data_IF_789827054901
#
_entry.id   IF_789827054901
#
_cell.length_a   1.000
_cell.length_b   1.000
_cell.length_c   1.000
_cell.angle_alpha   90.00
_cell.angle_beta   90.00
_cell.angle_gamma   90.00
#
_symmetry.space_group_name_H-M   'P 1'
#
loop_
_entity.id
_entity.type
_entity.pdbx_description
1 polymer ?
#
# COMPACT_ATOMS: atom_id res chain seq x y z
N UNK A 1 -1.28 13.26 16.30
CA UNK A 1 -1.25 13.18 15.02
C UNK A 1 -1.90 11.70 14.75
N UNK A 2 -2.61 11.70 13.48
CA UNK A 2 -2.80 10.66 13.21
C UNK A 2 -1.88 9.46 12.44
N UNK A 3 -1.56 8.46 12.53
CA UNK A 3 -0.37 7.82 12.33
C UNK A 3 -0.89 7.84 10.77
N UNK A 4 -1.84 7.42 10.22
CA UNK A 4 -2.89 7.40 8.81
C UNK A 4 -2.00 8.50 8.11
N UNK A 5 -1.87 10.11 8.05
CA UNK A 5 -1.65 10.70 7.60
C UNK A 5 -0.01 10.65 6.90
N UNK A 6 0.56 10.52 8.55
CA UNK A 6 2.50 10.14 7.83
C UNK A 6 2.68 8.87 7.05
N UNK A 7 1.30 7.80 7.39
CA UNK A 7 1.68 6.69 6.68
C UNK A 7 1.08 7.24 5.03
N UNK A 8 0.15 7.77 5.22
CA UNK A 8 0.13 8.11 3.51
C UNK A 8 0.88 8.92 2.67
N UNK A 9 1.44 10.27 3.84
CA UNK A 9 2.39 10.66 2.81
C UNK A 9 3.83 10.43 2.14
N UNK A 10 4.10 9.12 3.38
CA UNK A 10 5.67 8.43 3.50
C UNK A 10 5.19 7.72 2.22
N UNK A 11 3.85 7.11 2.07
CA UNK A 11 4.04 5.94 1.02
C UNK A 11 3.87 6.65 -0.35
N UNK A 12 3.29 8.20 -0.30
CA UNK A 12 2.91 8.70 -1.41
C UNK A 12 3.97 8.82 -2.14
N UNK A 13 4.83 9.66 -1.41
CA UNK A 13 6.33 10.02 -1.86
C UNK A 13 7.07 8.89 -2.34
N UNK A 14 7.10 7.61 -2.01
CA UNK A 14 7.58 6.29 -1.82
C UNK A 14 7.18 5.57 -3.21
N UNK A 15 5.76 5.93 -3.44
CA UNK A 15 5.09 4.90 -4.78
C UNK A 15 4.76 6.04 -5.98
N UNK A 16 5.35 7.48 -6.20
CA UNK A 16 5.05 8.28 -6.78
C UNK A 16 5.55 7.79 -8.54
N UNK A 17 6.48 7.69 -8.80
CA UNK A 17 6.66 6.72 -9.83
C UNK A 17 6.49 5.68 -10.38
N UNK A 18 5.57 4.79 -9.55
CA UNK A 18 4.48 3.74 -10.04
C UNK A 18 3.44 3.65 -10.95
N UNK A 19 2.84 3.44 -11.44
CA UNK A 19 1.71 3.94 -11.95
C UNK A 19 0.55 4.00 -11.30
N UNK A 20 -0.47 5.43 -11.15
CA UNK A 20 -1.53 5.65 -10.69
C UNK A 20 -2.09 4.46 -9.86
N UNK A 21 -2.91 3.53 -10.58
CA UNK A 21 -3.97 2.97 -10.53
C UNK A 21 -3.31 1.79 -9.27
N UNK A 22 -1.73 1.19 -9.40
CA UNK A 22 -0.69 0.51 -8.53
C UNK A 22 -0.70 1.15 -7.04
N UNK A 23 -0.26 2.81 -6.81
CA UNK A 23 -0.23 3.34 -6.14
C UNK A 23 -1.59 3.55 -5.38
N UNK A 24 -2.47 3.66 -5.95
CA UNK A 24 -3.73 3.91 -4.95
C UNK A 24 -4.52 2.21 -4.35
N UNK A 25 -3.77 1.37 -5.01
CA UNK A 25 -4.79 -0.12 -4.39
C UNK A 25 -3.62 -0.04 -3.67
N UNK A 26 -2.30 -0.20 -3.44
CA UNK A 26 -1.13 -0.48 -2.41
C UNK A 26 -2.04 0.43 -0.84
N UNK A 27 -1.91 2.01 -1.63
CA UNK A 27 -2.24 2.81 -0.51
C UNK A 27 -3.41 2.41 0.29
N UNK A 28 -4.54 1.98 -0.67
CA UNK A 28 -5.65 1.35 0.17
C UNK A 28 -5.67 0.05 1.03
N UNK A 29 -4.30 -0.59 0.65
CA UNK A 29 -4.53 -2.12 1.45
C UNK A 29 -3.92 -1.67 2.46
N UNK A 30 -2.93 -0.69 2.09
CA UNK A 30 -2.09 -0.40 3.85
C UNK A 30 -2.88 0.53 4.41
N UNK A 31 -4.23 1.13 4.32
CA UNK A 31 -5.13 2.20 4.41
C UNK A 31 -5.64 0.79 5.94
N UNK A 32 -5.93 -0.42 5.10
CA UNK A 32 -7.26 -1.46 5.55
C UNK A 32 -6.25 -2.46 6.93
N UNK A 33 -5.03 -2.20 5.97
CA UNK A 33 -4.07 -2.82 7.61
C UNK A 33 -4.02 -2.18 8.77
N UNK A 34 -3.47 -0.35 8.59
CA UNK A 34 -3.82 0.16 9.60
C UNK A 34 -4.80 0.27 10.32
N UNK A 35 -5.95 0.44 9.50
CA UNK A 35 -7.78 0.46 10.46
C UNK A 35 -7.64 -1.13 10.98
N UNK A 36 -6.75 -2.35 11.20
CA UNK A 36 -6.89 -3.10 11.79
C UNK A 36 -7.24 -4.63 11.26
N UNK A 37 -6.96 -4.25 9.51
CA UNK A 37 -6.91 -5.48 8.71
C UNK A 37 -5.62 -6.66 8.82
N UNK A 38 -5.97 -7.84 9.33
CA UNK A 38 -5.19 -8.83 9.49
C UNK A 38 -4.19 -8.68 7.80
N UNK A 39 -2.78 -9.54 7.51
CA UNK A 39 -2.64 -9.57 6.42
C UNK A 39 -2.69 -10.48 5.76
N UNK A 40 -4.05 -10.58 5.71
CA UNK A 40 -4.55 -12.02 4.68
C UNK A 40 -5.27 -11.32 3.75
N UNK A 41 -5.50 -11.91 2.09
CA UNK A 41 -6.25 -11.10 0.96
C UNK A 41 -8.14 -10.93 1.63
N UNK A 42 -8.40 -12.16 2.47
CA UNK A 42 -9.79 -11.52 2.59
C UNK A 42 -9.87 -10.37 3.56
N UNK A 43 -9.02 -10.63 4.79
CA UNK A 43 -9.30 -9.45 5.71
C UNK A 43 -9.17 -7.87 5.15
N UNK A 44 -8.07 -7.82 4.07
CA UNK A 44 -7.57 -6.57 3.57
C UNK A 44 -9.20 -6.56 2.74
N UNK A 45 -9.68 -7.40 1.65
CA UNK A 45 -10.32 -7.30 1.10
C UNK A 45 -11.76 -6.89 1.71
N UNK A 46 -12.26 -7.23 2.96
CA UNK A 46 -12.88 -6.73 3.85
C UNK A 46 -12.92 -5.26 4.47
N UNK A 47 -12.10 -4.58 4.91
CA UNK A 47 -11.77 -3.94 5.56
C UNK A 47 -11.43 -2.44 3.85
N UNK A 48 -11.43 -2.31 2.89
CA UNK A 48 -11.42 -1.93 1.74
C UNK A 48 -12.71 -0.88 2.12
N UNK A 49 -12.50 0.68 2.19
CA UNK A 49 -13.96 0.88 2.11
C UNK A 49 -14.71 1.51 0.71
N UNK A 50 -15.66 2.09 0.61
CA UNK A 50 -16.57 2.25 -0.84
C UNK A 50 -17.64 1.14 -1.01
N UNK A 51 -18.48 1.28 -2.00
CA UNK A 51 -19.98 0.76 -2.11
C UNK A 51 -19.77 -0.41 -2.62
N UNK A 52 -19.03 -0.92 -3.60
CA UNK A 52 -18.48 -1.99 -4.19
C UNK A 52 -18.76 -3.24 -2.91
N UNK A 53 -19.23 -4.44 -3.83
CA UNK A 53 -19.56 -5.37 -2.58
C UNK A 53 -18.39 -6.36 -2.11
N UNK A 54 -18.15 -6.75 -1.13
CA UNK A 54 -17.31 -7.55 -0.42
C UNK A 54 -16.50 -8.62 -1.27
N UNK A 55 -17.05 -9.54 -2.10
CA UNK A 55 -16.41 -10.18 -3.37
C UNK A 55 -15.52 -9.01 -4.05
N UNK A 56 -16.18 -8.62 -4.85
CA UNK A 56 -15.34 -7.29 -5.81
C UNK A 56 -14.16 -6.79 -4.75
N UNK A 57 -14.32 -6.31 -3.95
CA UNK A 57 -12.94 -5.77 -3.26
C UNK A 57 -12.14 -7.36 -2.66
N UNK A 58 -12.51 -7.71 -2.18
CA UNK A 58 -11.52 -9.21 -2.17
C UNK A 58 -10.96 -9.65 -3.89
N UNK A 59 -11.73 -10.09 -4.46
CA UNK A 59 -11.02 -9.46 -5.89
C UNK A 59 -10.14 -8.48 -6.41
N UNK A 60 -10.31 -7.24 -6.25
CA UNK A 60 -9.45 -5.76 -6.23
C UNK A 60 -8.26 -6.43 -5.10
N UNK A 61 -8.14 -6.84 -4.15
CA UNK A 61 -6.73 -7.32 -3.51
C UNK A 61 -6.02 -8.24 -3.94
N UNK A 62 -6.80 -9.67 -4.64
CA UNK A 62 -6.36 -10.52 -5.19
C UNK A 62 -5.74 -10.05 -6.52
N UNK A 63 -6.39 -9.12 -7.54
CA UNK A 63 -5.35 -8.87 -8.59
C UNK A 63 -4.15 -8.09 -8.12
N UNK A 64 -4.25 -7.43 -6.89
CA UNK A 64 -3.16 -6.59 -6.38
C UNK A 64 -2.04 -7.27 -6.07
N UNK A 65 -1.84 -8.52 -5.46
CA UNK A 65 -1.02 -9.38 -4.98
C UNK A 65 -0.35 -10.31 -6.45
N UNK A 66 -1.76 -10.58 -7.59
CA UNK A 66 -1.23 -11.36 -8.67
C UNK A 66 -0.43 -9.97 -9.72
N UNK A 67 -0.24 -8.83 -9.69
CA UNK A 67 -0.07 -8.05 -10.29
C UNK A 67 1.52 -7.97 -10.68
N UNK A 68 1.61 -8.69 -11.60
CA UNK A 68 3.14 -8.99 -12.46
C UNK A 68 3.91 -7.74 -12.41
N UNK A 69 3.38 -6.65 -12.77
CA UNK A 69 4.51 -5.33 -13.17
C UNK A 69 4.47 -4.58 -11.59
N UNK A 70 4.10 -4.85 -10.68
CA UNK A 70 3.80 -4.63 -9.20
C UNK A 70 4.99 -5.60 -8.62
N UNK A 71 5.02 -6.44 -8.73
CA UNK A 71 6.11 -7.47 -8.39
C UNK A 71 7.48 -7.42 -8.92
N UNK A 72 7.66 -6.85 -10.73
CA UNK A 72 8.62 -6.32 -11.09
C UNK A 72 9.32 -5.51 -10.27
N UNK A 73 8.04 -4.61 -10.00
CA UNK A 73 8.82 -3.52 -9.11
C UNK A 73 9.12 -3.23 -7.61
N UNK A 74 8.80 -4.61 -6.67
CA UNK A 74 8.95 -4.81 -5.30
C UNK A 74 10.33 -4.25 -5.08
N UNK A 75 11.49 -4.66 -5.66
CA UNK A 75 12.63 -4.24 -5.60
C UNK A 75 12.96 -3.49 -5.11
N UNK A 76 12.71 -2.36 -6.02
CA UNK A 76 12.61 -0.22 -6.51
C UNK A 76 11.88 -0.08 -5.13
N UNK A 77 10.75 -0.44 -4.71
CA UNK A 77 9.91 -0.28 -3.68
C UNK A 77 10.46 -0.25 -2.44
N UNK A 78 10.99 -1.29 -2.26
CA UNK A 78 11.60 -1.80 -0.97
C UNK A 78 13.29 -1.14 -1.00
N UNK A 79 13.87 -0.88 -1.81
CA UNK A 79 15.36 0.40 -1.98
C UNK A 79 14.59 1.35 -1.52
N UNK A 80 14.04 2.01 -2.41
CA UNK A 80 13.55 3.66 -1.97
C UNK A 80 12.95 3.80 -0.48
N UNK A 81 12.01 2.27 0.39
CA UNK A 81 11.68 2.53 1.48
C UNK A 81 12.83 2.47 2.62
N UNK A 82 14.29 1.70 2.10
CA UNK A 82 15.45 1.77 2.93
C UNK A 82 16.13 3.18 2.48
N UNK A 83 15.88 3.58 1.63
CA UNK A 83 17.01 5.34 1.01
C UNK A 83 15.80 6.09 1.72
N UNK A 84 14.69 6.23 1.99
CA UNK A 84 13.99 7.29 2.62
C UNK A 84 14.03 7.44 4.51
N UNK A 85 13.94 5.85 4.99
CA UNK A 85 14.29 5.80 6.01
C UNK A 85 16.24 6.26 6.69
N UNK A 86 16.70 5.68 5.89
CA UNK A 86 18.47 5.94 6.09
C UNK A 86 18.38 7.39 6.10
N UNK A 87 18.46 7.62 5.15
CA UNK A 87 18.45 9.42 5.14
C UNK A 87 17.29 10.47 6.00
N UNK A 88 16.24 9.69 6.58
CA UNK A 88 15.94 10.80 7.67
C UNK A 88 16.62 10.14 9.11
N UNK A 89 17.27 9.26 9.18
CA UNK A 89 17.63 8.79 10.34
C UNK A 89 19.68 8.79 10.83
N UNK A 90 19.99 9.42 9.33
CA UNK A 90 21.37 9.92 9.00
C UNK A 90 21.21 11.45 9.48
N UNK A 91 19.77 12.14 9.92
CA UNK A 91 20.11 13.52 10.54
C UNK A 91 20.11 13.73 11.86
N UNK A 92 20.33 12.66 12.31
CA UNK A 92 20.16 12.87 14.29
C UNK A 92 21.82 12.66 14.40
#
# INVERSE_FOLDING_TARGET
MPARSLCQNFLNNILAPLHLYRQKSLIDATNAVINGASLTLTSIGRHLTGTASVKNKIKRVDRLLGNRHLQNEVSTIFQRITQKITRECLVL
#
